data_IF_657948665690
#
_entry.id   IF_657948665690
#
_cell.length_a   1.000
_cell.length_b   1.000
_cell.length_c   1.000
_cell.angle_alpha   90.00
_cell.angle_beta   90.00
_cell.angle_gamma   90.00
#
_symmetry.space_group_name_H-M   'P 1'
#
loop_
_entity.id
_entity.type
_entity.pdbx_description
1 polymer ?
#
# COMPACT_ATOMS: atom_id res chain seq x y z
N UNK A 1 -10.17 -87.77 -3.88
CA UNK A 1 -10.00 -86.61 -2.91
C UNK A 1 -8.96 -85.50 -3.29
N UNK A 2 -9.03 -84.76 -3.09
CA UNK A 2 -8.07 -83.00 -2.63
C UNK A 2 -7.60 -82.51 -3.45
N UNK A 3 -7.27 -81.62 -3.90
CA UNK A 3 -7.61 -80.67 -3.83
C UNK A 3 -6.48 -79.44 -4.04
N UNK A 4 -6.77 -78.01 -4.71
CA UNK A 4 -6.13 -76.94 -5.72
C UNK A 4 -5.67 -76.42 -4.68
N UNK A 5 -4.08 -76.04 -4.56
CA UNK A 5 -4.04 -74.53 -3.37
C UNK A 5 -3.58 -73.49 -4.72
N UNK A 6 -4.41 -72.50 -4.43
CA UNK A 6 -4.33 -71.41 -4.91
C UNK A 6 -3.62 -70.55 -3.92
N UNK A 7 -2.37 -70.13 -4.40
CA UNK A 7 -1.68 -69.38 -3.11
C UNK A 7 -2.27 -67.73 -3.68
N UNK A 8 -2.87 -67.38 -2.94
CA UNK A 8 -3.56 -66.17 -2.58
C UNK A 8 -2.16 -64.71 -2.69
N UNK A 9 -2.08 -64.03 -3.36
CA UNK A 9 -1.46 -62.30 -3.21
C UNK A 9 -2.48 -62.01 -2.35
N UNK A 10 -1.80 -61.74 -0.80
CA UNK A 10 -2.65 -60.71 -0.30
C UNK A 10 -1.64 -59.11 -0.25
N UNK A 11 -2.08 -58.88 -1.41
CA UNK A 11 -2.05 -57.37 -1.24
C UNK A 11 -2.69 -56.43 -0.32
N UNK A 12 -1.39 -55.84 0.97
CA UNK A 12 -1.94 -55.55 1.90
C UNK A 12 -1.52 -53.61 1.74
N UNK A 13 -2.65 -52.88 0.95
CA UNK A 13 -2.15 -51.54 0.27
C UNK A 13 -2.53 -50.96 1.37
N UNK A 14 -1.81 -50.28 1.88
CA UNK A 14 -1.17 -49.13 3.26
C UNK A 14 -1.74 -48.06 2.29
N UNK A 15 -3.46 -47.55 2.31
CA UNK A 15 -3.28 -45.75 2.32
C UNK A 15 -3.13 -44.67 2.49
N UNK A 16 -1.71 -44.23 2.64
CA UNK A 16 -1.53 -43.35 3.51
C UNK A 16 -2.62 -42.08 2.60
N UNK A 17 -3.80 -41.76 3.02
CA UNK A 17 -4.52 -40.75 2.97
C UNK A 17 -3.44 -39.43 3.34
N UNK A 18 -3.07 -39.07 2.43
CA UNK A 18 -2.49 -37.54 2.48
C UNK A 18 -3.62 -36.26 2.51
N UNK A 19 -4.30 -36.08 3.97
CA UNK A 19 -5.28 -34.91 3.95
C UNK A 19 -4.31 -33.31 3.80
N UNK A 20 -4.55 -33.10 2.70
CA UNK A 20 -3.55 -31.94 1.99
C UNK A 20 -4.92 -31.13 2.88
N UNK A 21 -4.41 -30.53 4.03
CA UNK A 21 -5.09 -29.54 5.05
C UNK A 21 -4.04 -28.14 4.11
N UNK A 22 -4.94 -27.39 3.13
CA UNK A 22 -4.71 -25.93 2.93
C UNK A 22 -5.25 -24.89 4.12
N UNK A 23 -4.21 -24.94 4.93
CA UNK A 23 -3.84 -24.10 6.02
C UNK A 23 -5.31 -22.25 4.85
N UNK A 24 -6.29 -22.44 5.29
CA UNK A 24 -7.06 -20.77 4.33
C UNK A 24 -6.24 -19.65 5.42
N UNK A 25 -5.47 -18.94 4.45
CA UNK A 25 -4.89 -17.54 4.76
C UNK A 25 -5.97 -17.17 5.93
N UNK A 26 -5.92 -17.37 7.03
CA UNK A 26 -6.79 -16.43 8.25
C UNK A 26 -6.80 -14.93 7.90
N UNK A 27 -7.46 -14.27 6.99
CA UNK A 27 -8.05 -12.67 6.73
C UNK A 27 -8.35 -11.96 8.12
N UNK A 28 -7.81 -11.34 8.54
CA UNK A 28 -8.28 -10.29 9.48
C UNK A 28 -9.54 -9.79 9.19
N UNK A 29 -10.37 -10.09 10.40
CA UNK A 29 -11.54 -9.41 9.93
C UNK A 29 -11.76 -7.92 11.25
N UNK A 30 -12.34 -6.93 11.06
CA UNK A 30 -12.83 -5.69 11.73
C UNK A 30 -14.27 -5.82 11.12
N UNK A 31 -15.36 -6.06 12.36
CA UNK A 31 -17.15 -5.80 12.34
C UNK A 31 -17.04 -6.70 10.95
N UNK A 32 -16.53 -8.18 10.87
CA UNK A 32 -16.58 -8.89 9.52
C UNK A 32 -16.46 -8.85 8.41
N UNK A 33 -15.63 -7.36 7.97
CA UNK A 33 -15.05 -6.90 6.76
C UNK A 33 -13.55 -7.45 6.69
N UNK A 34 -13.08 -8.20 5.56
CA UNK A 34 -11.93 -8.20 5.77
C UNK A 34 -11.17 -6.72 5.25
N UNK A 35 -9.58 -7.26 6.22
CA UNK A 35 -8.47 -6.37 5.87
C UNK A 35 -8.38 -6.59 4.66
N UNK A 36 -7.51 -5.81 4.01
CA UNK A 36 -6.92 -6.09 2.73
C UNK A 36 -5.57 -4.90 2.75
N UNK A 37 -4.71 -5.64 2.87
CA UNK A 37 -3.09 -4.62 2.26
C UNK A 37 -2.95 -4.22 1.66
N UNK A 38 -3.15 -3.52 0.31
CA UNK A 38 -3.19 -3.00 -0.74
C UNK A 38 -2.09 -2.09 -1.55
N UNK A 39 -1.39 -1.70 -0.11
CA UNK A 39 0.54 -1.53 -0.40
C UNK A 39 0.82 -2.27 0.70
N UNK A 40 2.70 -2.14 0.29
CA UNK A 40 3.45 -2.11 1.78
C UNK A 40 3.26 -1.09 2.34
N UNK A 41 3.78 -1.22 3.90
CA UNK A 41 4.14 -0.31 4.66
C UNK A 41 5.17 1.11 3.90
N UNK A 42 5.07 1.90 4.13
CA UNK A 42 5.99 3.41 3.48
C UNK A 42 5.65 3.47 2.22
N UNK A 43 5.03 2.40 1.03
CA UNK A 43 4.30 2.38 -0.05
C UNK A 43 4.20 4.26 -0.73
N UNK A 44 3.84 4.94 -0.14
CA UNK A 44 3.62 6.37 -0.17
C UNK A 44 4.61 7.01 0.59
N UNK A 45 5.94 7.19 -0.29
CA UNK A 45 6.63 8.04 0.82
C UNK A 45 6.13 9.84 1.00
N UNK A 46 6.25 10.44 2.38
CA UNK A 46 6.43 11.63 2.37
C UNK A 46 7.34 12.62 1.95
N UNK A 47 7.11 13.66 1.55
CA UNK A 47 8.11 15.14 1.38
C UNK A 47 8.93 15.40 2.55
N UNK A 48 9.84 14.91 2.13
CA UNK A 48 10.58 15.49 3.57
C UNK A 48 11.44 16.90 3.26
N UNK A 49 11.91 17.49 2.17
CA UNK A 49 13.17 18.31 1.57
C UNK A 49 11.95 18.33 0.49
N UNK A 50 10.99 19.17 0.89
CA UNK A 50 10.64 19.82 -0.72
C UNK A 50 11.09 20.80 -1.38
N UNK A 51 11.37 20.53 -2.60
CA UNK A 51 11.29 21.53 -3.73
C UNK A 51 11.08 22.76 -4.69
N UNK A 52 11.06 24.30 -4.09
CA UNK A 52 10.34 24.95 -4.73
C UNK A 52 10.38 25.48 -6.41
N UNK A 53 10.03 26.06 -6.97
CA UNK A 53 10.18 26.88 -8.09
C UNK A 53 9.36 28.37 -8.53
N UNK A 54 10.24 28.80 -9.10
CA UNK A 54 9.61 30.17 -9.68
C UNK A 54 8.02 30.01 -10.18
N UNK A 55 7.27 30.96 -9.68
CA UNK A 55 5.76 31.03 -10.94
C UNK A 55 6.28 30.63 -12.25
N UNK A 56 6.92 31.89 -12.41
CA UNK A 56 7.36 31.17 -14.51
C UNK A 56 7.61 29.66 -14.95
N UNK A 57 8.10 29.14 -13.67
CA UNK A 57 8.99 27.73 -14.20
C UNK A 57 7.46 26.73 -13.76
N UNK A 58 6.39 26.78 -13.29
CA UNK A 58 5.22 25.82 -12.58
C UNK A 58 4.31 26.25 -13.94
N UNK A 59 4.42 27.65 -14.36
CA UNK A 59 3.09 27.77 -15.42
C UNK A 59 3.64 27.03 -16.81
N UNK A 60 4.79 26.36 -17.09
CA UNK A 60 5.06 25.21 -18.07
C UNK A 60 4.55 24.29 -17.30
N UNK A 61 3.95 23.47 -16.57
CA UNK A 61 4.14 22.28 -16.13
C UNK A 61 2.22 22.15 -15.20
N UNK A 62 1.75 23.50 -14.78
CA UNK A 62 1.16 23.85 -14.41
C UNK A 62 -0.39 24.23 -14.91
N UNK A 63 -1.53 23.70 -14.50
CA UNK A 63 -2.83 24.76 -15.25
C UNK A 63 -3.17 25.88 -15.02
N UNK A 64 -3.98 27.09 -15.18
CA UNK A 64 -3.87 28.43 -14.33
C UNK A 64 -5.31 27.95 -13.77
N UNK A 65 -5.91 26.99 -13.23
CA UNK A 65 -6.72 26.53 -12.69
C UNK A 65 -6.73 25.36 -11.69
N UNK A 66 -5.98 24.80 -11.44
CA UNK A 66 -5.34 23.71 -10.79
C UNK A 66 -5.27 24.19 -9.21
N UNK A 67 -5.89 22.84 -8.79
CA UNK A 67 -5.86 23.55 -6.98
C UNK A 67 -4.55 23.09 -6.46
N UNK A 68 -4.35 24.06 -5.11
CA UNK A 68 -3.19 24.06 -5.01
C UNK A 68 -3.13 24.67 -3.38
N UNK A 69 -2.73 24.03 -2.08
CA UNK A 69 -2.64 24.47 -0.88
C UNK A 69 -1.73 25.91 -0.49
N UNK A 70 -2.23 26.69 -0.36
CA UNK A 70 -1.33 27.58 0.04
C UNK A 70 -1.23 28.35 1.38
N UNK A 71 0.05 28.98 1.43
CA UNK A 71 0.34 29.17 3.05
C UNK A 71 0.62 30.80 2.99
N UNK A 72 0.81 31.32 3.84
CA UNK A 72 1.61 32.80 4.21
C UNK A 72 1.64 32.90 5.53
N UNK A 73 2.76 33.44 6.09
CA UNK A 73 3.38 34.44 7.03
C UNK A 73 2.84 35.47 7.24
N UNK A 74 2.48 36.20 5.98
CA UNK A 74 3.27 37.76 5.58
C UNK A 74 3.91 38.29 4.78
N UNK A 75 5.08 37.71 5.28
CA UNK A 75 6.61 37.90 4.71
C UNK A 75 6.72 36.20 3.82
N UNK A 76 6.28 35.21 3.50
CA UNK A 76 6.70 34.28 2.85
C UNK A 76 4.90 33.47 2.62
N UNK A 77 5.19 33.18 1.03
CA UNK A 77 3.72 32.43 0.77
C UNK A 77 4.67 30.89 -0.18
N UNK A 78 4.26 30.01 0.49
CA UNK A 78 4.23 28.98 -0.04
C UNK A 78 2.70 27.92 -0.94
N UNK A 79 3.36 27.45 -1.54
CA UNK A 79 2.30 27.31 -2.62
C UNK A 79 2.47 25.35 -2.81
N UNK A 80 1.13 24.54 -2.29
CA UNK A 80 1.54 23.16 -2.50
C UNK A 80 0.79 22.57 -3.42
N UNK A 81 1.35 21.99 -4.47
CA UNK A 81 0.61 21.35 -6.00
C UNK A 81 -0.47 19.85 -5.09
N UNK A 82 -1.60 20.15 -5.45
CA UNK A 82 -2.59 18.82 -4.61
C UNK A 82 -2.16 17.64 -5.87
N UNK A 83 -2.01 17.49 -7.21
CA UNK A 83 -0.94 16.70 -7.74
C UNK A 83 -0.23 16.14 -7.07
N UNK A 84 1.03 16.46 -6.99
CA UNK A 84 2.30 16.24 -5.95
C UNK A 84 1.71 15.55 -4.51
N UNK A 85 1.08 16.23 -4.03
CA UNK A 85 0.31 15.41 -2.55
C UNK A 85 -0.69 14.82 -3.31
N UNK A 86 -1.15 13.96 -3.91
CA UNK A 86 -2.34 12.91 -4.63
C UNK A 86 -1.21 11.62 -4.29
N UNK A 87 -0.16 11.72 -4.91
CA UNK A 87 1.21 10.79 -4.41
C UNK A 87 2.06 10.07 -3.89
N UNK A 88 1.88 11.43 -2.54
CA UNK A 88 3.03 11.29 -1.70
C UNK A 88 2.11 12.20 -0.64
N UNK A 89 0.68 12.26 -0.49
CA UNK A 89 -0.26 12.27 0.67
C UNK A 89 0.32 13.83 2.02
N UNK A 90 1.46 13.51 2.16
CA UNK A 90 2.32 14.69 3.02
C UNK A 90 2.96 15.21 2.22
N UNK A 91 3.30 16.79 2.90
CA UNK A 91 4.74 17.42 2.89
C UNK A 91 5.04 17.84 4.53
N UNK A 92 5.98 17.47 4.60
CA UNK A 92 7.24 17.89 5.81
C UNK A 92 7.96 19.12 5.75
N UNK A 93 7.48 20.35 6.27
CA UNK A 93 7.94 21.32 5.44
C UNK A 93 8.71 22.33 6.98
N UNK A 94 9.08 24.04 6.58
CA UNK A 94 8.62 25.12 7.60
C UNK A 94 8.40 26.44 6.84
N UNK A 95 8.08 27.26 7.51
CA UNK A 95 7.52 28.67 6.87
C UNK A 95 8.20 29.47 7.97
N UNK A 96 9.18 29.64 7.51
CA UNK A 96 10.44 30.38 8.87
C UNK A 96 10.88 29.18 9.78
N UNK A 97 10.36 29.41 10.87
CA UNK A 97 10.94 28.70 12.09
C UNK A 97 9.82 27.84 12.34
N UNK A 98 8.85 28.43 11.61
CA UNK A 98 7.33 27.33 12.19
C UNK A 98 7.04 25.94 11.36
N UNK A 99 7.24 24.59 12.07
CA UNK A 99 7.17 23.34 11.42
C UNK A 99 5.31 23.18 11.03
N UNK A 100 5.87 22.59 9.72
CA UNK A 100 4.19 22.17 8.89
C UNK A 100 4.41 21.17 8.70
N UNK A 101 3.25 20.48 8.30
CA UNK A 101 2.77 18.98 8.02
C UNK A 101 1.38 19.66 7.19
N UNK A 102 1.36 19.51 5.21
CA UNK A 102 1.38 20.09 4.64
C UNK A 102 -0.02 18.58 3.85
N UNK A 103 -1.48 18.93 4.20
CA UNK A 103 -2.14 16.91 4.00
C UNK A 103 -3.81 18.06 3.17
N UNK A 104 -4.30 17.24 2.49
CA UNK A 104 -5.48 17.40 1.81
C UNK A 104 -6.28 16.26 2.23
#
# INVERSE_FOLDING_TARGET
MRGWLRAGFLAVVIGASVVLTHAATEVDLIQGSPILTVLPMDAIPAIDNPKYVPLAEAERFMRPDEPILGITDGKTAKAYSTWQLNHHEIVNDTLGDLPLAVTW
#
